data_IF_842535491608
#
_entry.id   IF_842535491608
#
_cell.length_a   1.000
_cell.length_b   1.000
_cell.length_c   1.000
_cell.angle_alpha   90.00
_cell.angle_beta   90.00
_cell.angle_gamma   90.00
#
_symmetry.space_group_name_H-M   'P 1'
#
loop_
_entity.id
_entity.type
_entity.pdbx_description
1 polymer ?
#
# COMPACT_ATOMS: atom_id res chain seq x y z
N UNK A 1 9.05 -0.03 6.01
CA UNK A 1 7.67 -0.39 7.20
C UNK A 1 7.45 -0.40 8.35
N UNK A 2 8.75 -0.72 9.37
CA UNK A 2 8.60 -0.24 10.79
C UNK A 2 8.50 0.98 11.41
N UNK A 3 9.48 1.84 10.90
CA UNK A 3 9.19 3.49 11.01
C UNK A 3 8.05 4.56 10.85
N UNK A 4 7.48 3.72 9.40
CA UNK A 4 6.44 4.64 8.53
C UNK A 4 5.22 3.71 9.27
N UNK A 5 5.40 2.62 9.84
CA UNK A 5 3.75 1.89 10.33
C UNK A 5 3.18 1.19 9.04
N UNK A 6 3.93 0.49 8.13
CA UNK A 6 3.22 0.04 7.10
C UNK A 6 2.92 -1.41 7.58
N UNK A 7 1.49 -1.80 6.97
CA UNK A 7 1.16 -3.12 7.38
C UNK A 7 1.02 -3.82 6.14
N UNK A 8 0.23 -3.27 4.92
CA UNK A 8 0.08 -4.03 3.86
C UNK A 8 1.00 -5.05 3.30
N UNK A 9 2.57 -4.76 4.12
CA UNK A 9 3.78 -5.88 3.40
C UNK A 9 3.59 -6.89 4.02
N UNK A 10 2.62 -7.23 4.88
CA UNK A 10 2.60 -8.52 5.78
C UNK A 10 1.77 -9.37 5.12
N UNK A 11 1.94 -9.89 4.14
CA UNK A 11 1.27 -11.56 3.50
C UNK A 11 1.70 -12.61 3.24
N UNK A 12 1.40 -13.10 2.72
CA UNK A 12 1.74 -14.59 2.49
C UNK A 12 2.97 -15.12 1.91
N UNK A 13 3.34 -14.12 0.44
CA UNK A 13 4.35 -14.16 -0.06
C UNK A 13 5.72 -13.71 0.85
N UNK A 14 6.02 -13.44 1.77
CA UNK A 14 6.49 -12.17 2.52
C UNK A 14 6.97 -13.54 3.71
N UNK A 15 7.69 -14.54 3.22
CA UNK A 15 7.64 -15.22 4.95
C UNK A 15 8.88 -14.81 5.28
N UNK A 16 9.48 -13.64 5.45
CA UNK A 16 10.37 -13.25 6.38
C UNK A 16 10.35 -12.21 6.24
N UNK A 17 10.82 -10.93 7.11
CA UNK A 17 11.23 -9.68 7.08
C UNK A 17 13.06 -9.37 7.74
N UNK A 18 13.66 -8.63 6.99
CA UNK A 18 15.34 -8.74 7.71
C UNK A 18 15.38 -7.19 7.86
N UNK A 19 16.07 -6.91 8.74
CA UNK A 19 16.68 -5.52 9.02
C UNK A 19 18.02 -6.04 8.67
N UNK A 20 19.24 -5.20 8.73
CA UNK A 20 20.47 -5.01 8.20
C UNK A 20 21.12 -5.76 9.61
N UNK A 21 20.63 -5.96 10.79
CA UNK A 21 21.19 -6.50 12.13
C UNK A 21 20.63 -8.57 11.64
N UNK A 22 19.80 -8.26 11.49
CA UNK A 22 19.42 -9.58 11.44
C UNK A 22 19.87 -10.26 10.05
N UNK A 23 20.44 -9.96 8.73
CA UNK A 23 20.36 -10.31 7.66
C UNK A 23 22.34 -10.54 8.08
N UNK A 24 23.21 -9.78 8.56
CA UNK A 24 24.07 -9.57 9.41
C UNK A 24 24.28 -11.15 10.23
N UNK A 25 23.67 -11.06 10.40
CA UNK A 25 23.79 -12.34 11.63
C UNK A 25 23.80 -13.64 10.88
N UNK A 26 22.52 -13.52 9.84
CA UNK A 26 22.51 -15.03 9.28
C UNK A 26 23.45 -14.89 7.65
N UNK A 27 24.12 -14.02 7.56
CA UNK A 27 25.23 -14.07 6.51
C UNK A 27 26.68 -15.02 7.42
N UNK A 28 26.55 -14.20 8.87
CA UNK A 28 27.86 -14.81 9.99
C UNK A 28 27.66 -16.22 9.98
N UNK A 29 26.55 -16.70 10.42
CA UNK A 29 25.71 -18.06 10.33
C UNK A 29 26.01 -19.15 9.41
N UNK A 30 26.47 -18.37 8.28
CA UNK A 30 26.82 -19.05 6.71
C UNK A 30 28.31 -18.75 6.33
N UNK A 31 29.12 -18.43 6.87
CA UNK A 31 30.23 -18.09 6.52
C UNK A 31 30.04 -16.68 5.28
N UNK A 32 29.61 -16.22 5.06
CA UNK A 32 29.22 -14.94 4.23
C UNK A 32 29.13 -13.55 5.02
N UNK A 33 29.57 -12.56 4.36
CA UNK A 33 29.70 -10.95 4.38
C UNK A 33 28.62 -10.52 3.77
N UNK A 34 28.19 -9.92 5.15
CA UNK A 34 26.80 -8.47 4.10
C UNK A 34 27.98 -7.35 4.12
N UNK A 35 28.14 -7.08 3.07
CA UNK A 35 29.63 -5.73 2.53
C UNK A 35 28.16 -4.75 2.32
N UNK A 36 27.07 -4.17 1.77
CA UNK A 36 26.72 -3.35 1.44
C UNK A 36 25.17 -3.65 1.85
N UNK A 37 24.64 -2.38 2.02
CA UNK A 37 23.36 -2.19 2.20
C UNK A 37 22.51 -1.10 1.59
N UNK A 38 21.90 -0.93 0.39
CA UNK A 38 21.36 0.07 -0.19
C UNK A 38 19.59 0.31 -0.37
N UNK A 39 19.69 1.56 -0.28
CA UNK A 39 18.15 1.63 -0.14
C UNK A 39 17.50 1.62 -1.56
N UNK A 40 16.32 1.11 -1.70
CA UNK A 40 15.29 1.64 -3.13
C UNK A 40 14.05 2.09 -2.50
N UNK A 41 13.60 2.69 -3.56
CA UNK A 41 12.26 3.36 -3.55
C UNK A 41 11.08 2.06 -3.83
N UNK A 42 11.46 1.27 -4.71
CA UNK A 42 10.75 0.71 -5.42
C UNK A 42 9.83 -0.39 -3.68
N UNK A 43 8.44 -0.25 -4.03
CA UNK A 43 7.95 -0.69 -3.07
C UNK A 43 7.65 -0.02 -2.10
N UNK A 44 7.78 0.91 -1.98
CA UNK A 44 7.89 1.92 -0.53
C UNK A 44 8.98 1.79 -0.21
N UNK A 45 10.01 1.57 0.22
CA UNK A 45 11.36 1.38 0.55
C UNK A 45 11.77 0.29 0.55
N UNK A 46 12.60 -0.23 0.10
CA UNK A 46 13.16 -1.72 -0.03
C UNK A 46 14.96 -1.99 0.15
N UNK A 47 15.05 -2.89 1.32
CA UNK A 47 16.53 -3.08 1.24
C UNK A 47 17.03 -3.83 0.61
N UNK A 48 18.86 -3.55 -0.49
CA UNK A 48 19.38 -4.62 -1.60
C UNK A 48 20.30 -4.72 -0.26
N UNK A 49 20.66 -6.20 0.12
CA UNK A 49 21.69 -5.95 0.56
C UNK A 49 22.94 -7.09 -0.46
N UNK A 50 23.86 -6.97 -0.26
CA UNK A 50 25.25 -7.24 -0.78
C UNK A 50 26.05 -7.77 -0.49
N UNK A 51 26.07 -9.24 -0.59
CA UNK A 51 26.44 -10.85 -0.14
C UNK A 51 27.64 -11.34 -0.55
N UNK A 52 28.50 -11.36 0.17
CA UNK A 52 29.97 -12.22 -0.74
C UNK A 52 30.35 -12.93 0.48
N UNK A 53 31.61 -13.99 -0.14
CA UNK A 53 32.33 -14.82 1.06
C UNK A 53 33.40 -14.31 1.27
N UNK A 54 33.98 -12.79 0.78
CA UNK A 54 35.43 -12.26 1.50
C UNK A 54 34.62 -10.55 1.85
N UNK A 55 35.06 -9.84 2.43
CA UNK A 55 34.61 -8.64 3.07
C UNK A 55 35.35 -7.33 2.01
N UNK A 56 34.96 -6.83 1.18
CA UNK A 56 34.94 -5.66 0.29
C UNK A 56 35.92 -4.24 1.19
N UNK A 57 36.74 -3.59 0.02
CA UNK A 57 37.57 -2.63 1.16
C UNK A 57 36.43 -1.51 1.37
N UNK A 58 35.36 -1.12 0.70
CA UNK A 58 34.64 -0.14 0.59
C UNK A 58 33.08 -0.98 1.44
N UNK A 59 32.60 -0.72 2.72
CA UNK A 59 31.45 -1.42 3.23
C UNK A 59 30.82 -0.42 4.01
N UNK A 60 29.51 -0.30 3.89
CA UNK A 60 29.31 0.54 4.41
C UNK A 60 28.18 0.07 5.69
N UNK A 61 28.05 -1.03 6.50
CA UNK A 61 27.42 -1.95 7.36
C UNK A 61 27.45 -1.46 8.59
N UNK A 62 28.55 -0.62 8.75
CA UNK A 62 28.46 -0.34 10.58
C UNK A 62 27.94 0.84 10.59
N UNK A 63 27.92 2.00 9.20
CA UNK A 63 27.10 2.97 9.32
C UNK A 63 25.41 2.57 9.07
N UNK A 64 25.15 1.68 8.07
CA UNK A 64 23.44 1.14 8.85
C UNK A 64 23.29 0.67 9.39
N UNK A 65 24.25 0.16 10.13
CA UNK A 65 23.60 -0.87 11.86
C UNK A 65 23.41 0.67 12.69
N UNK A 66 24.67 1.13 12.36
CA UNK A 66 24.59 2.52 13.31
C UNK A 66 23.56 3.43 13.29
N UNK A 67 22.88 3.05 12.14
CA UNK A 67 21.57 4.13 11.60
C UNK A 67 20.83 3.34 12.06
N UNK A 68 20.23 1.76 12.34
CA UNK A 68 19.49 1.52 12.68
C UNK A 68 19.18 1.47 14.01
N UNK A 69 20.68 1.09 14.84
CA UNK A 69 20.28 1.40 16.19
C UNK A 69 20.08 2.65 17.04
N UNK A 70 20.33 3.85 15.83
CA UNK A 70 19.55 5.16 16.23
C UNK A 70 18.56 5.57 16.59
N UNK A 71 17.96 5.23 15.24
CA UNK A 71 16.47 4.71 15.26
C UNK A 71 15.50 3.96 16.07
N UNK A 72 16.34 2.87 16.48
CA UNK A 72 16.21 1.67 17.63
C UNK A 72 14.94 1.33 17.36
N UNK A 73 15.68 0.69 15.91
CA UNK A 73 14.94 -0.75 14.91
C UNK A 73 14.96 -2.09 16.14
N UNK A 74 16.28 -2.00 17.08
CA UNK A 74 16.00 -3.20 18.04
C UNK A 74 15.32 -3.16 19.36
N UNK A 75 14.71 -2.39 19.50
CA UNK A 75 13.87 -2.11 20.60
C UNK A 75 12.39 -2.51 20.66
N UNK A 76 12.13 -2.79 21.68
CA UNK A 76 11.11 -3.59 21.68
C UNK A 76 9.88 -2.36 21.61
N UNK A 77 9.77 -1.12 22.27
CA UNK A 77 9.58 -0.45 22.09
C UNK A 77 8.81 0.20 20.79
N UNK A 78 9.45 0.07 20.06
CA UNK A 78 9.22 0.50 18.24
C UNK A 78 8.25 -0.62 18.16
N UNK A 79 8.58 -1.55 18.27
CA UNK A 79 7.57 -2.93 17.92
C UNK A 79 6.35 -2.54 18.29
N UNK A 80 6.01 -2.36 19.76
CA UNK A 80 4.94 -1.62 20.32
C UNK A 80 4.01 -0.77 19.82
N UNK A 81 4.85 0.33 19.32
CA UNK A 81 4.79 1.38 18.90
C UNK A 81 3.91 0.79 17.40
N UNK A 82 4.71 0.56 16.49
CA UNK A 82 4.26 -0.15 15.36
C UNK A 82 2.65 -0.85 15.42
N UNK A 83 2.67 -1.82 16.07
CA UNK A 83 1.65 -2.02 16.14
C UNK A 83 0.11 -1.25 16.58
N UNK A 84 0.17 -0.60 17.82
CA UNK A 84 -0.33 0.42 17.67
C UNK A 84 -0.72 1.37 17.04
N UNK A 85 0.18 1.59 15.73
CA UNK A 85 -0.03 2.86 14.96
C UNK A 85 -0.95 2.13 13.52
N UNK A 86 -0.54 0.61 13.39
CA UNK A 86 -0.87 -0.44 12.20
C UNK A 86 -2.58 -0.27 12.85
N UNK A 87 -2.96 -0.19 14.27
CA UNK A 87 -4.54 -0.59 14.30
C UNK A 87 -5.03 0.56 14.41
N UNK A 88 -4.20 1.78 14.91
CA UNK A 88 -5.12 3.11 14.68
C UNK A 88 -5.31 3.32 13.18
N UNK A 89 -4.15 2.97 12.53
CA UNK A 89 -4.49 3.30 11.05
C UNK A 89 -5.67 2.48 9.99
N UNK A 90 -5.92 1.18 10.61
CA UNK A 90 -6.92 0.33 10.57
C UNK A 90 -8.26 0.90 10.88
N UNK A 91 -8.23 1.20 11.75
CA UNK A 91 -9.78 1.44 12.79
C UNK A 91 -10.12 3.28 11.72
N UNK A 92 -9.10 4.03 11.43
CA UNK A 92 -9.56 5.54 10.93
C UNK A 92 -9.51 4.97 9.41
N UNK A 93 -9.12 4.09 8.66
CA UNK A 93 -9.59 3.64 7.02
C UNK A 93 -10.94 3.00 7.36
N UNK A 94 -11.47 2.32 8.08
CA UNK A 94 -12.40 1.49 8.67
C UNK A 94 -13.82 2.73 8.55
N UNK A 95 -13.83 3.78 9.89
CA UNK A 95 -14.64 4.48 10.36
C UNK A 95 -14.85 5.27 9.07
N UNK A 96 -13.40 5.89 8.24
CA UNK A 96 -14.05 6.80 7.18
C UNK A 96 -14.29 6.35 5.97
N UNK A 97 -14.57 5.20 5.70
CA UNK A 97 -15.23 4.59 4.55
C UNK A 97 -16.68 4.52 5.23
N UNK A 98 -17.16 3.81 6.51
CA UNK A 98 -18.56 3.71 6.85
C UNK A 98 -19.04 5.35 7.24
N UNK A 99 -18.17 6.30 7.61
CA UNK A 99 -18.46 7.40 7.43
C UNK A 99 -19.35 7.87 5.84
N UNK A 100 -18.48 7.72 5.08
CA UNK A 100 -18.71 7.90 3.46
C UNK A 100 -20.35 6.93 2.99
N UNK A 101 -20.50 5.58 3.46
CA UNK A 101 -21.76 4.79 3.23
C UNK A 101 -22.55 5.42 4.57
N UNK A 102 -22.68 5.70 5.32
CA UNK A 102 -23.78 6.71 6.02
C UNK A 102 -23.81 8.17 5.22
N UNK A 103 -23.46 8.63 4.37
CA UNK A 103 -23.74 10.16 4.03
C UNK A 103 -23.91 9.69 2.71
N UNK A 104 -24.36 8.04 2.33
CA UNK A 104 -25.04 7.55 0.89
C UNK A 104 -23.82 7.57 -0.18
N UNK A 105 -22.85 7.76 -0.08
CA UNK A 105 -21.58 7.45 -0.78
C UNK A 105 -21.32 6.25 -1.55
N UNK A 106 -21.26 5.92 -2.56
CA UNK A 106 -20.65 4.53 -3.12
C UNK A 106 -19.34 5.43 -3.35
N UNK A 107 -18.60 3.21 -2.99
CA UNK A 107 -17.27 4.03 -2.61
C UNK A 107 -16.93 2.25 -3.62
N UNK A 108 -15.56 2.67 -4.31
CA UNK A 108 -15.45 1.42 -5.74
C UNK A 108 -13.73 1.39 -5.44
N UNK A 109 -13.17 0.42 -5.48
CA UNK A 109 -11.85 0.63 -4.69
C UNK A 109 -11.00 0.33 -6.68
N UNK A 110 -9.62 0.97 -6.45
CA UNK A 110 -8.71 0.43 -7.53
C UNK A 110 -7.86 -0.15 -7.53
N UNK A 111 -7.09 -1.15 -8.49
CA UNK A 111 -6.42 -1.87 -8.23
C UNK A 111 -6.42 -3.31 -6.71
N UNK A 112 -6.61 -4.37 -7.06
CA UNK A 112 -6.42 -5.36 -6.39
C UNK A 112 -5.23 -6.36 -6.13
N UNK A 113 -4.58 -5.33 -5.92
CA UNK A 113 -3.06 -6.26 -5.38
C UNK A 113 -2.94 -7.27 -3.99
N UNK A 114 -1.73 -7.75 -3.53
CA UNK A 114 -1.48 -8.78 -2.28
C UNK A 114 -1.47 -7.56 -1.63
N UNK A 115 -1.23 -6.31 -1.72
CA UNK A 115 -1.13 -5.55 -0.54
C UNK A 115 -2.49 -4.97 -0.08
N UNK A 116 -3.09 -4.35 -1.27
CA UNK A 116 -4.55 -4.03 -1.13
C UNK A 116 -5.39 -5.41 0.16
N UNK A 117 -5.23 -6.32 -1.12
CA UNK A 117 -5.96 -7.44 -0.38
C UNK A 117 -6.02 -7.91 1.30
N UNK A 118 -4.69 -7.25 1.14
CA UNK A 118 -4.06 -7.51 2.86
C UNK A 118 -4.53 -6.13 3.68
N UNK A 119 -4.69 -5.22 3.04
CA UNK A 119 -5.02 -4.13 3.96
C UNK A 119 -7.00 -4.28 4.22
N UNK A 120 -7.20 -4.43 3.12
CA UNK A 120 -8.83 -4.91 3.20
C UNK A 120 -9.26 -5.39 4.28
N UNK A 121 -8.62 -6.83 4.18
CA UNK A 121 -8.91 -7.98 4.94
C UNK A 121 -8.41 -7.37 6.39
N UNK A 122 -7.21 -6.82 6.83
CA UNK A 122 -6.86 -6.25 8.28
C UNK A 122 -7.72 -5.40 8.66
N UNK A 123 -8.57 -4.30 8.06
CA UNK A 123 -8.61 -3.29 8.51
C UNK A 123 -10.57 -4.12 7.83
N UNK A 124 -11.04 -5.09 7.85
CA UNK A 124 -12.72 -5.34 7.47
C UNK A 124 -13.25 -4.70 7.05
N UNK A 125 -12.77 -4.44 5.59
CA UNK A 125 -13.07 -3.73 4.86
C UNK A 125 -13.74 -4.92 3.30
N UNK A 126 -15.24 -4.86 3.18
CA UNK A 126 -15.61 -6.14 2.66
C UNK A 126 -16.40 -5.52 1.35
N UNK A 127 -17.76 -6.23 0.81
CA UNK A 127 -18.32 -5.83 0.17
C UNK A 127 -20.01 -5.45 0.25
N UNK A 128 -20.17 -5.30 1.86
CA UNK A 128 -20.99 -4.15 2.64
C UNK A 128 -20.28 -2.58 2.24
N UNK A 129 -19.23 -2.73 2.12
CA UNK A 129 -18.57 -1.16 2.02
C UNK A 129 -17.69 -0.70 0.89
N UNK A 130 -17.09 -1.59 0.03
CA UNK A 130 -17.20 -1.36 -1.19
C UNK A 130 -17.40 -2.26 -1.98
N UNK A 131 -18.11 -1.62 -3.36
CA UNK A 131 -19.12 -1.88 -4.22
C UNK A 131 -18.76 -2.72 -5.18
N UNK A 132 -17.52 -2.33 -5.90
CA UNK A 132 -16.36 -3.12 -6.62
C UNK A 132 -15.10 -2.95 -6.35
N UNK A 133 -14.14 -3.67 -7.39
CA UNK A 133 -13.06 -2.94 -7.12
C UNK A 133 -12.25 -3.28 -8.68
N UNK A 134 -12.25 -2.20 -9.50
CA UNK A 134 -11.29 -1.81 -10.79
C UNK A 134 -9.91 -2.21 -11.10
N UNK A 135 -9.56 -3.69 -11.49
CA UNK A 135 -8.36 -4.02 -11.74
C UNK A 135 -7.69 -4.12 -13.16
N UNK A 136 -6.66 -4.02 -14.04
CA UNK A 136 -6.26 -4.32 -15.37
C UNK A 136 -6.28 -5.97 -15.95
N UNK A 137 -5.73 -6.78 -14.56
CA UNK A 137 -5.50 -7.96 -14.62
C UNK A 137 -6.39 -8.86 -15.45
N UNK A 138 -6.38 -9.26 -16.51
CA UNK A 138 -7.59 -10.26 -16.89
C UNK A 138 -8.23 -11.59 -16.45
N UNK A 139 -6.76 -11.72 -15.65
CA UNK A 139 -7.12 -13.24 -14.92
C UNK A 139 -8.15 -13.16 -13.39
N UNK A 140 -7.80 -11.93 -12.93
CA UNK A 140 -9.10 -11.37 -12.19
C UNK A 140 -10.37 -10.60 -12.46
N UNK A 141 -10.50 -10.10 -13.12
CA UNK A 141 -11.86 -9.87 -13.93
C UNK A 141 -12.42 -10.73 -13.59
N UNK A 142 -14.19 -10.22 -12.94
CA UNK A 142 -15.12 -11.24 -12.56
C UNK A 142 -14.79 -12.72 -11.08
N UNK A 143 -13.74 -12.46 -10.99
CA UNK A 143 -13.77 -12.85 -9.49
C UNK A 143 -13.83 -11.99 -8.15
N UNK A 144 -13.46 -12.66 -7.38
CA UNK A 144 -13.84 -12.15 -5.94
C UNK A 144 -12.55 -11.77 -5.58
N UNK A 145 -12.01 -10.65 -4.65
CA UNK A 145 -10.96 -9.83 -4.13
C UNK A 145 -11.20 -10.93 -2.67
N UNK A 146 -9.87 -11.90 -2.30
CA UNK A 146 -9.83 -12.59 -1.39
C UNK A 146 -10.57 -12.52 0.28
N UNK A 147 -10.91 -13.07 0.91
CA UNK A 147 -11.06 -13.21 1.97
C UNK A 147 -12.46 -11.44 2.24
N UNK A 148 -11.89 -10.59 1.51
CA UNK A 148 -13.43 -9.34 1.12
C UNK A 148 -14.00 -9.41 0.77
N UNK A 149 -13.86 -10.66 0.09
CA UNK A 149 -15.41 -10.77 -1.06
C UNK A 149 -16.00 -9.89 -2.31
N UNK A 150 -15.01 -8.70 -2.35
CA UNK A 150 -15.55 -7.70 -3.15
C UNK A 150 -15.30 -8.29 -4.73
N UNK A 151 -16.25 -8.27 -5.66
CA UNK A 151 -16.50 -8.14 -7.10
C UNK A 151 -14.95 -7.37 -7.72
N UNK A 152 -14.02 -8.42 -8.45
CA UNK A 152 -13.25 -7.38 -9.42
C UNK A 152 -13.59 -6.95 -10.86
N UNK A 153 -13.67 -5.82 -11.55
CA UNK A 153 -14.48 -5.90 -13.02
C UNK A 153 -12.58 -5.19 -13.26
N UNK A 154 -13.34 -4.85 -14.69
CA UNK A 154 -12.30 -4.02 -15.58
C UNK A 154 -12.83 -2.55 -15.36
N UNK A 155 -11.93 -1.84 -16.29
CA UNK A 155 -11.67 -0.38 -16.27
C UNK A 155 -13.41 0.22 -16.82
N UNK A 156 -13.66 -0.54 -17.63
CA UNK A 156 -15.13 0.10 -18.00
C UNK A 156 -16.23 0.42 -17.17
N UNK A 157 -15.87 -0.63 -16.04
CA UNK A 157 -17.08 -0.55 -14.74
C UNK A 157 -17.11 1.49 -14.45
N UNK A 158 -15.81 1.69 -14.58
CA UNK A 158 -16.17 3.69 -14.58
C UNK A 158 -17.42 4.21 -15.18
N UNK A 159 -18.06 3.82 -15.83
CA UNK A 159 -19.15 4.40 -16.71
C UNK A 159 -20.40 3.76 -16.00
N UNK A 160 -20.61 3.47 -14.70
CA UNK A 160 -21.22 3.00 -13.65
C UNK A 160 -21.13 4.30 -12.98
N UNK A 161 -20.07 4.84 -12.79
CA UNK A 161 -20.04 5.70 -11.86
C UNK A 161 -20.76 7.36 -11.82
N UNK A 162 -21.52 7.86 -10.14
CA UNK A 162 -22.12 9.03 -10.37
C UNK A 162 -21.46 9.84 -9.63
N UNK A 163 -22.13 10.87 -9.67
CA UNK A 163 -21.16 12.39 -8.60
C UNK A 163 -21.18 12.00 -7.19
N UNK A 164 -21.80 10.97 -6.61
CA UNK A 164 -22.06 10.20 -5.15
C UNK A 164 -20.40 9.44 -5.09
N UNK A 165 -20.03 9.25 -6.25
CA UNK A 165 -19.16 7.97 -6.10
C UNK A 165 -17.55 8.62 -5.71
N UNK A 166 -17.05 8.00 -4.86
CA UNK A 166 -15.59 8.06 -4.25
C UNK A 166 -14.77 6.88 -4.78
N UNK A 167 -13.78 6.93 -5.02
CA UNK A 167 -12.44 6.16 -5.31
C UNK A 167 -11.65 5.94 -4.70
N UNK A 168 -11.53 4.91 -4.00
CA UNK A 168 -10.64 4.30 -3.41
C UNK A 168 -9.59 4.04 -4.45
N UNK A 169 -7.94 4.72 -3.85
CA UNK A 169 -6.77 4.00 -4.59
C UNK A 169 -6.24 2.59 -3.48
N UNK A 170 -6.30 1.75 -3.75
CA UNK A 170 -5.62 1.09 -3.04
C UNK A 170 -4.39 0.57 -3.36
N UNK A 171 -3.63 0.62 -4.77
CA UNK A 171 -2.79 0.69 -5.45
C UNK A 171 -1.59 1.77 -5.27
N UNK A 172 -1.96 1.90 -3.75
CA UNK A 172 -0.81 3.69 -3.66
C UNK A 172 0.54 3.66 -4.04
N UNK A 173 0.82 2.56 -4.26
CA UNK A 173 2.54 2.80 -4.94
C UNK A 173 2.49 3.31 -6.52
N UNK A 174 1.27 3.16 -6.75
CA UNK A 174 1.05 3.49 -8.62
C UNK A 174 0.39 4.95 -8.30
N UNK A 175 0.16 5.38 -7.76
CA UNK A 175 -0.63 6.75 -7.10
C UNK A 175 -0.80 7.47 -8.57
N UNK A 176 0.19 8.23 -9.40
CA UNK A 176 0.17 8.35 -10.06
C UNK A 176 -0.44 8.96 -11.44
N UNK A 177 0.29 6.85 -11.81
CA UNK A 177 -0.22 6.58 -12.55
C UNK A 177 -1.92 6.09 -12.80
N UNK A 178 -2.46 5.31 -11.49
CA UNK A 178 -3.79 5.00 -11.26
C UNK A 178 -4.51 6.94 -11.54
N UNK A 179 -4.08 7.64 -11.16
CA UNK A 179 -5.25 8.77 -11.62
C UNK A 179 -4.87 8.90 -12.66
N UNK A 180 -4.02 8.98 -13.29
CA UNK A 180 -3.91 9.32 -14.79
C UNK A 180 -4.74 8.57 -15.55
N UNK A 181 -4.93 7.19 -15.32
CA UNK A 181 -5.56 6.50 -15.99
C UNK A 181 -6.89 6.13 -15.96
N UNK A 182 -7.48 6.85 -14.36
CA UNK A 182 -8.69 6.49 -14.42
C UNK A 182 -9.19 8.51 -15.05
N UNK A 183 -8.25 9.64 -14.95
CA UNK A 183 -8.54 10.85 -15.58
C UNK A 183 -9.01 10.77 -16.89
N UNK A 184 -7.86 10.22 -17.70
CA UNK A 184 -8.13 9.85 -19.26
C UNK A 184 -9.60 8.99 -19.25
N UNK A 185 -9.73 8.02 -18.76
CA UNK A 185 -11.07 6.86 -19.22
C UNK A 185 -11.96 7.81 -18.70
N UNK A 186 -12.45 8.82 -17.55
CA UNK A 186 -13.43 9.44 -17.50
C UNK A 186 -13.79 10.48 -18.69
N UNK A 187 -12.72 11.08 -19.31
CA UNK A 187 -12.72 11.89 -20.50
C UNK A 187 -13.20 11.25 -21.54
N UNK A 188 -12.41 10.30 -21.87
CA UNK A 188 -13.04 8.91 -23.03
C UNK A 188 -14.75 8.83 -22.95
N UNK A 189 -15.37 8.24 -21.48
CA UNK A 189 -16.69 7.90 -21.18
C UNK A 189 -17.40 9.47 -21.32
N UNK A 190 -17.23 10.68 -21.57
CA UNK A 190 -17.65 11.94 -21.46
C UNK A 190 -18.19 12.21 -20.07
N UNK A 191 -17.63 11.49 -18.75
CA UNK A 191 -18.04 12.19 -17.39
C UNK A 191 -17.41 13.21 -16.98
N UNK A 192 -18.23 14.06 -16.79
CA UNK A 192 -18.50 15.89 -16.49
C UNK A 192 -18.12 16.06 -15.02
N UNK A 193 -18.26 15.02 -14.57
CA UNK A 193 -18.76 15.68 -12.70
C UNK A 193 -17.27 15.64 -11.75
N UNK A 194 -17.36 15.90 -11.07
CA UNK A 194 -16.10 15.98 -9.92
C UNK A 194 -16.33 14.93 -9.25
N UNK A 195 -15.05 14.17 -9.40
CA UNK A 195 -15.07 12.98 -8.49
C UNK A 195 -13.93 12.63 -7.30
N UNK A 196 -13.95 12.46 -6.39
CA UNK A 196 -13.19 12.36 -5.27
C UNK A 196 -12.30 10.82 -5.39
N UNK A 197 -11.22 10.99 -5.39
CA UNK A 197 -10.15 10.08 -4.93
C UNK A 197 -9.08 10.09 -3.72
N UNK A 198 -9.19 8.78 -2.82
CA UNK A 198 -9.01 8.42 -2.03
C UNK A 198 -7.84 7.86 -2.12
N UNK A 199 -6.54 8.37 -1.65
CA UNK A 199 -5.36 7.32 -1.35
C UNK A 199 -5.25 6.79 0.03
N UNK A 200 -4.72 5.83 -0.04
CA UNK A 200 -5.01 4.86 1.06
C UNK A 200 -3.87 5.06 2.23
N UNK A 201 -2.43 5.72 1.49
CA UNK A 201 -1.57 6.17 2.42
C UNK A 201 -1.97 7.36 2.62
N UNK A 202 -2.34 7.99 2.21
CA UNK A 202 -2.61 9.42 2.13
C UNK A 202 -4.17 9.87 3.22
N UNK A 203 -4.91 8.27 3.92
CA UNK A 203 -5.85 8.50 4.97
C UNK A 203 -5.33 8.56 6.34
N UNK A 204 -3.58 8.47 6.61
CA UNK A 204 -3.19 8.91 7.76
C UNK A 204 -2.62 10.33 7.66
N UNK A 205 -2.66 11.55 6.49
CA UNK A 205 -2.58 12.48 6.41
C UNK A 205 -3.24 13.70 6.30
N UNK A 206 -4.96 13.26 6.06
CA UNK A 206 -6.30 13.59 5.94
C UNK A 206 -5.59 14.60 4.48
N UNK A 207 -5.41 14.20 3.45
CA UNK A 207 -5.14 15.05 2.25
C UNK A 207 -6.40 13.77 1.42
N UNK A 208 -7.20 14.70 0.71
CA UNK A 208 -8.20 14.49 -0.23
C UNK A 208 -7.39 14.93 -1.25
N UNK A 209 -7.26 14.21 -2.80
CA UNK A 209 -7.35 14.82 -3.99
C UNK A 209 -8.66 14.68 -4.92
N UNK A 210 -8.99 15.96 -5.21
CA UNK A 210 -10.08 16.34 -6.12
C UNK A 210 -9.61 16.56 -7.52
N UNK A 211 -10.31 16.05 -8.40
CA UNK A 211 -10.16 15.91 -9.35
C UNK A 211 -11.05 16.60 -9.94
N UNK A 212 -10.67 18.46 -10.01
CA UNK A 212 -11.78 19.03 -11.14
C UNK A 212 -11.98 19.00 -12.09
N UNK A 213 -13.38 19.05 -12.46
CA UNK A 213 -13.65 18.62 -14.18
C UNK A 213 -13.00 20.25 -14.50
N UNK A 214 -11.88 19.50 -15.75
CA UNK A 214 -11.88 20.77 -16.71
C UNK A 214 -12.59 21.34 -17.38
N UNK A 215 -13.05 22.81 -16.97
CA UNK A 215 -13.36 23.36 -17.72
C UNK A 215 -12.66 24.01 -19.23
N UNK A 216 -13.15 23.62 -20.34
CA UNK A 216 -12.90 23.91 -21.54
C UNK A 216 -13.34 25.51 -21.74
#
# INVERSE_FOLDING_TARGET
MILESKADTAYHEHISFFNSGSMNFLCNQNELVLNNVSENSIHGTSYIFEITKKTTFESNINEVLLKEINNKIYDKITYKNYKLNCIKYKNNLQNKLIDYKLQNKNIIGFCSSAKSNTILNFAKIDSDIIDFIIDENPLKIGLYAPGSNILITDISALKRINKNTIILNIGWNYEQEIIYKITKKLEEYNINFPITILNMDTLQTQITTQIQSFEF
#
